data_IF_508590870480
#
_entry.id   IF_508590870480
#
_cell.length_a   1.000
_cell.length_b   1.000
_cell.length_c   1.000
_cell.angle_alpha   90.00
_cell.angle_beta   90.00
_cell.angle_gamma   90.00
#
_symmetry.space_group_name_H-M   'P 1'
#
loop_
_entity.id
_entity.type
_entity.pdbx_description
1 polymer ?
#
# COMPACT_ATOMS: atom_id res chain seq x y z
N UNK A 1 -25.77 36.21 -8.48
CA UNK A 1 -25.93 35.32 -7.02
C UNK A 1 -25.82 33.89 -7.12
N UNK A 2 -26.91 33.35 -8.40
CA UNK A 2 -27.13 31.73 -8.61
C UNK A 2 -25.40 31.27 -8.77
N UNK A 3 -24.44 31.63 -9.64
CA UNK A 3 -22.95 31.02 -9.75
C UNK A 3 -22.29 30.90 -8.38
N UNK A 4 -22.54 31.26 -7.61
CA UNK A 4 -21.58 30.75 -6.31
C UNK A 4 -21.90 30.03 -5.73
N UNK A 5 -22.91 29.09 -5.91
CA UNK A 5 -23.30 27.37 -5.54
C UNK A 5 -22.77 26.62 -5.96
N UNK A 6 -22.64 27.18 -7.52
CA UNK A 6 -22.05 25.84 -8.52
C UNK A 6 -20.61 25.68 -8.28
N UNK A 7 -19.61 27.13 -7.62
CA UNK A 7 -18.40 26.42 -7.38
C UNK A 7 -17.79 25.40 -6.45
N UNK A 8 -18.72 26.03 -5.29
CA UNK A 8 -18.70 24.70 -3.81
C UNK A 8 -19.01 23.54 -4.07
N UNK A 9 -20.07 23.20 -4.93
CA UNK A 9 -20.63 22.24 -4.92
C UNK A 9 -19.67 20.87 -6.20
N UNK A 10 -18.95 22.04 -7.17
CA UNK A 10 -18.14 21.35 -8.40
C UNK A 10 -16.88 21.09 -7.50
N UNK A 11 -15.92 21.55 -6.21
CA UNK A 11 -15.11 21.57 -5.67
C UNK A 11 -14.61 20.46 -4.84
N UNK A 12 -16.28 20.01 -4.10
CA UNK A 12 -16.47 19.36 -3.13
C UNK A 12 -16.80 17.82 -3.82
N UNK A 13 -17.55 18.09 -4.92
CA UNK A 13 -17.60 16.67 -5.76
C UNK A 13 -16.41 15.88 -6.67
N UNK A 14 -15.43 17.51 -6.72
CA UNK A 14 -13.62 16.95 -7.21
C UNK A 14 -13.14 16.47 -6.18
N UNK A 15 -13.38 16.83 -5.21
CA UNK A 15 -12.24 16.47 -3.98
C UNK A 15 -13.21 14.91 -3.32
N UNK A 16 -14.20 14.91 -3.70
CA UNK A 16 -14.84 13.54 -2.88
C UNK A 16 -14.30 12.30 -4.36
N UNK A 17 -14.21 13.10 -5.72
CA UNK A 17 -13.60 11.96 -6.86
C UNK A 17 -12.09 11.53 -5.92
N UNK A 18 -11.30 12.95 -6.46
CA UNK A 18 -10.14 12.28 -5.83
C UNK A 18 -9.80 12.04 -4.71
N UNK A 19 -10.55 11.52 -3.65
CA UNK A 19 -10.28 10.66 -2.80
C UNK A 19 -11.10 9.08 -2.81
N UNK A 20 -11.95 9.05 -3.61
CA UNK A 20 -11.94 7.80 -4.37
C UNK A 20 -11.13 7.22 -4.74
N UNK A 21 -10.75 7.99 -5.86
CA UNK A 21 -9.11 7.30 -6.82
C UNK A 21 -8.14 7.56 -5.43
N UNK A 22 -7.88 7.89 -4.91
CA UNK A 22 -7.10 8.39 -3.82
C UNK A 22 -6.75 6.75 -3.17
N UNK A 23 -7.66 6.46 -2.53
CA UNK A 23 -8.56 5.45 -1.05
C UNK A 23 -8.28 3.95 -2.50
N UNK A 24 -8.59 4.58 -3.58
CA UNK A 24 -8.50 2.78 -4.25
C UNK A 24 -7.11 2.66 -5.04
N UNK A 25 -6.83 3.58 -5.27
CA UNK A 25 -4.75 3.36 -5.24
C UNK A 25 -3.70 2.87 -4.33
N UNK A 26 -4.20 3.79 -3.11
CA UNK A 26 -3.38 3.41 -1.98
C UNK A 26 -4.09 2.56 -1.61
N UNK A 27 -3.65 1.27 -0.96
CA UNK A 27 -3.91 -0.26 -0.29
C UNK A 27 -3.89 0.43 1.61
N UNK A 28 -4.72 1.71 1.83
CA UNK A 28 -4.41 1.94 3.26
C UNK A 28 -4.77 1.29 4.18
N UNK A 29 -5.82 -0.07 4.05
CA UNK A 29 -5.99 -0.89 5.07
C UNK A 29 -4.36 -2.37 4.92
N UNK A 30 -3.68 -2.07 3.85
CA UNK A 30 -2.56 -3.22 4.28
C UNK A 30 -1.61 -2.37 4.86
N UNK A 31 -1.80 -1.19 4.88
CA UNK A 31 -0.32 0.07 5.58
C UNK A 31 -0.93 -0.27 6.81
N UNK A 32 -2.12 0.39 7.07
CA UNK A 32 -2.17 0.08 9.12
C UNK A 32 -1.77 -1.28 9.00
N UNK A 33 -2.34 -2.56 8.40
CA UNK A 33 -1.76 -3.93 9.21
C UNK A 33 -0.22 -3.69 9.47
N UNK A 34 0.27 -3.50 8.20
CA UNK A 34 2.04 -3.33 8.48
C UNK A 34 2.19 -2.58 9.97
N UNK A 35 1.97 -1.21 9.84
CA UNK A 35 2.09 -0.48 11.06
C UNK A 35 1.68 -0.60 12.30
N UNK A 36 0.28 -1.35 12.26
CA UNK A 36 -0.29 -2.58 13.35
C UNK A 36 0.64 -3.64 14.06
N UNK A 37 1.19 -4.33 13.19
CA UNK A 37 1.82 -5.31 13.36
C UNK A 37 3.70 -5.08 13.11
N UNK A 38 3.82 -3.68 13.59
CA UNK A 38 5.35 -2.99 13.77
C UNK A 38 6.57 -2.84 12.55
N UNK A 39 6.11 -3.55 11.58
CA UNK A 39 6.41 -2.92 10.13
C UNK A 39 6.68 -1.64 9.67
N UNK A 40 7.61 -0.94 9.86
CA UNK A 40 7.49 0.56 9.06
C UNK A 40 7.43 0.13 7.60
N UNK A 41 6.24 0.41 6.84
CA UNK A 41 6.31 0.91 5.12
C UNK A 41 5.51 2.14 5.42
N UNK A 42 5.78 3.05 4.32
CA UNK A 42 5.04 3.90 3.70
C UNK A 42 4.24 3.48 3.02
N UNK A 43 3.12 4.47 3.33
CA UNK A 43 2.17 4.63 1.85
C UNK A 43 2.73 4.78 0.26
N UNK A 44 3.97 5.47 0.01
CA UNK A 44 4.73 5.91 -1.07
C UNK A 44 5.11 4.82 -1.13
N UNK A 45 5.93 3.95 -0.31
CA UNK A 45 6.35 2.47 -0.89
C UNK A 45 5.88 1.74 -1.77
N UNK A 46 4.17 1.72 -0.42
CA UNK A 46 2.76 0.05 -1.25
C UNK A 46 2.63 0.91 -3.09
N UNK A 47 2.95 2.28 -2.99
CA UNK A 47 2.42 2.73 -4.17
C UNK A 47 3.65 2.25 -5.53
N UNK A 48 4.72 2.97 -4.72
CA UNK A 48 6.49 2.59 -5.31
C UNK A 48 5.62 1.01 -5.95
N UNK A 49 5.42 0.11 -5.26
CA UNK A 49 5.46 -1.58 -5.44
C UNK A 49 4.36 -1.85 -6.89
N UNK A 50 3.42 -1.00 -6.75
CA UNK A 50 2.29 -1.24 -7.68
C UNK A 50 2.87 -0.31 -9.29
N UNK A 51 3.45 0.32 -8.86
CA UNK A 51 4.33 0.71 -10.29
C UNK A 51 5.46 -0.17 -10.94
N UNK A 52 5.88 -0.56 -9.82
CA UNK A 52 7.17 -1.85 -10.29
C UNK A 52 6.20 -2.97 -10.61
N UNK A 53 4.46 -3.21 -10.55
CA UNK A 53 3.98 -4.41 -10.76
C UNK A 53 4.02 -5.55 -9.94
N UNK A 54 5.11 -5.22 -8.79
CA UNK A 54 4.77 -5.55 -7.22
C UNK A 54 3.53 -5.70 -6.55
N UNK A 55 2.95 -6.97 -6.48
CA UNK A 55 2.00 -6.63 -5.49
C UNK A 55 1.49 -6.47 -4.20
N UNK A 56 1.68 -4.90 -3.46
CA UNK A 56 1.86 -5.25 -2.14
C UNK A 56 0.83 -5.98 -1.17
N UNK A 57 0.13 -6.98 -1.75
CA UNK A 57 -1.15 -7.94 -1.03
C UNK A 57 -0.24 -9.17 -0.82
N UNK A 58 0.84 -9.40 -1.05
CA UNK A 58 2.04 -10.66 -0.93
C UNK A 58 2.90 -10.39 -0.39
N UNK A 59 3.31 -8.93 -0.48
CA UNK A 59 4.90 -8.56 0.19
C UNK A 59 4.53 -8.35 1.48
N UNK A 60 3.21 -7.30 1.38
CA UNK A 60 3.06 -6.90 3.17
C UNK A 60 2.70 -7.92 4.57
N UNK A 61 2.18 -9.18 4.06
CA UNK A 61 1.83 -10.21 4.67
C UNK A 61 2.62 -10.66 4.95
N UNK A 62 3.65 -11.32 4.28
CA UNK A 62 4.95 -12.03 4.47
C UNK A 62 6.04 -11.20 5.55
N UNK A 63 6.15 -9.56 4.69
CA UNK A 63 7.19 -8.42 5.62
C UNK A 63 6.74 -8.95 7.04
N UNK A 64 5.15 -8.78 7.48
CA UNK A 64 4.37 -9.44 9.02
C UNK A 64 4.98 -10.25 9.46
N UNK A 65 4.81 -11.95 8.68
CA UNK A 65 5.24 -13.05 8.99
C UNK A 65 6.37 -13.08 9.96
N UNK A 66 7.57 -12.67 8.83
CA UNK A 66 8.97 -12.20 9.19
C UNK A 66 9.45 -11.55 10.06
N UNK A 67 8.61 -10.55 10.41
CA UNK A 67 9.02 -9.73 11.52
C UNK A 67 8.44 -10.53 12.93
N UNK A 68 7.06 -10.99 12.69
CA UNK A 68 6.61 -11.60 14.10
C UNK A 68 7.49 -12.97 14.34
N UNK A 69 8.38 -13.80 13.28
CA UNK A 69 8.77 -14.70 13.65
C UNK A 69 10.40 -14.62 14.03
N UNK A 70 10.44 -12.94 14.30
CA UNK A 70 12.09 -12.43 14.52
C UNK A 70 12.74 -12.22 13.59
N UNK A 71 12.41 -12.64 12.12
CA UNK A 71 13.59 -12.50 11.14
C UNK A 71 13.56 -10.91 11.02
N UNK A 72 14.39 -9.91 11.58
CA UNK A 72 14.35 -8.76 11.25
C UNK A 72 15.46 -8.51 10.30
N UNK A 73 16.48 -9.21 9.86
CA UNK A 73 16.91 -9.08 8.49
C UNK A 73 16.61 -9.05 7.02
N UNK A 74 15.25 -10.07 7.17
CA UNK A 74 14.65 -9.77 5.93
C UNK A 74 13.82 -8.41 5.35
N UNK A 75 14.35 -7.93 4.70
CA UNK A 75 14.21 -6.91 3.95
C UNK A 75 13.25 -6.82 2.84
N UNK A 76 12.09 -5.98 2.88
CA UNK A 76 11.01 -5.89 1.94
C UNK A 76 11.72 -6.13 0.18
N UNK A 77 13.14 -4.99 -0.25
CA UNK A 77 13.26 -5.05 -1.61
C UNK A 77 13.86 -6.94 -1.44
N UNK A 78 14.50 -7.63 -0.36
CA UNK A 78 14.67 -8.91 -0.81
C UNK A 78 13.23 -9.47 -1.35
N UNK A 79 12.07 -9.18 -0.50
CA UNK A 79 10.65 -10.11 -0.57
C UNK A 79 10.15 -9.78 -2.21
N UNK A 80 10.54 -8.61 -2.33
CA UNK A 80 10.33 -8.03 -4.04
C UNK A 80 10.88 -8.71 -4.73
N UNK A 81 12.43 -8.72 -4.83
CA UNK A 81 12.88 -9.55 -5.49
C UNK A 81 12.73 -11.00 -5.93
N UNK A 82 12.65 -11.86 -4.37
CA UNK A 82 11.96 -12.86 -4.84
C UNK A 82 10.47 -13.42 -5.30
N UNK A 83 9.83 -12.00 -5.40
CA UNK A 83 8.55 -12.68 -5.76
C UNK A 83 8.82 -12.14 -7.27
N UNK A 84 9.50 -11.38 -7.63
CA UNK A 84 9.87 -10.67 -9.33
C UNK A 84 11.22 -11.64 -9.71
N UNK A 85 11.71 -13.03 -9.21
CA UNK A 85 12.19 -14.33 -9.78
C UNK A 85 11.53 -15.18 -9.35
N UNK A 86 9.73 -14.78 -9.63
CA UNK A 86 8.78 -15.72 -9.59
C UNK A 86 8.80 -17.08 -8.36
N UNK A 87 9.65 -16.52 -7.26
CA UNK A 87 9.12 -17.16 -6.07
C UNK A 87 8.02 -16.64 -5.39
N UNK A 88 7.88 -17.99 -4.51
CA UNK A 88 6.03 -17.59 -3.60
C UNK A 88 6.65 -16.99 -2.29
N UNK A 89 6.38 -15.84 -1.89
CA UNK A 89 6.55 -15.18 -0.98
C UNK A 89 5.61 -15.32 0.48
N UNK A 90 4.34 -16.02 0.08
CA UNK A 90 3.77 -16.74 1.03
C UNK A 90 4.32 -17.93 1.33
N UNK A 91 4.74 -18.60 0.78
CA UNK A 91 5.59 -20.49 1.16
C UNK A 91 6.80 -20.50 1.65
N UNK A 92 7.27 -18.84 1.62
CA UNK A 92 9.44 -18.89 2.20
C UNK A 92 9.42 -18.06 3.92
N UNK A 93 7.98 -17.30 4.55
CA UNK A 93 8.44 -17.15 5.52
C UNK A 93 7.19 -17.75 6.43
#
# INVERSE_FOLDING_TARGET
MESSFYLPIFLIAGGIIFLIIFFHYVPFFLWLSAKVSGVNISLIQLFLMRIRNVPPYIIVPGMIEAHKAGLKNITRDELEAHYLAGGHVDKVV
#
